data_IF_485926574015
#
_entry.id   IF_485926574015
#
_cell.length_a   1.000
_cell.length_b   1.000
_cell.length_c   1.000
_cell.angle_alpha   90.00
_cell.angle_beta   90.00
_cell.angle_gamma   90.00
#
_symmetry.space_group_name_H-M   'P 1'
#
loop_
_entity.id
_entity.type
_entity.pdbx_description
1 polymer ?
#
# COMPACT_ATOMS: atom_id res chain seq x y z
N UNK A 1 4.01 2.48 42.10
CA UNK A 1 4.28 1.53 40.74
C UNK A 1 3.80 1.83 39.80
N UNK A 2 4.46 2.47 38.66
CA UNK A 2 4.16 3.10 37.29
C UNK A 2 4.63 2.06 36.49
N UNK A 3 3.59 1.15 36.21
CA UNK A 3 3.90 -0.02 35.61
C UNK A 3 4.33 0.76 34.18
N UNK A 4 6.11 0.99 33.53
CA UNK A 4 6.24 0.87 32.11
C UNK A 4 5.71 0.27 31.58
N UNK A 5 4.44 0.77 30.46
CA UNK A 5 4.58 -0.02 29.24
C UNK A 5 5.45 -0.22 28.45
N UNK A 6 6.00 -1.37 28.11
CA UNK A 6 7.05 -1.08 27.66
C UNK A 6 6.00 -1.39 25.95
N UNK A 7 6.42 -0.23 25.20
CA UNK A 7 6.64 -0.10 23.76
C UNK A 7 6.41 -1.07 23.04
N UNK A 8 5.94 -2.49 22.36
CA UNK A 8 6.30 -3.39 21.72
C UNK A 8 6.89 -2.79 20.47
N UNK A 9 8.09 -3.19 20.12
CA UNK A 9 8.60 -2.62 18.63
C UNK A 9 7.58 -2.84 17.76
N UNK A 10 6.85 -2.07 16.66
CA UNK A 10 6.19 -2.05 15.54
C UNK A 10 7.18 -2.96 14.79
N UNK A 11 6.83 -4.34 14.52
CA UNK A 11 7.47 -4.94 13.71
C UNK A 11 7.10 -5.06 12.16
N UNK A 12 6.08 -4.64 12.07
CA UNK A 12 5.44 -4.50 10.28
C UNK A 12 5.08 -2.99 9.97
N UNK A 13 5.80 -2.05 9.44
CA UNK A 13 5.40 -0.90 9.14
C UNK A 13 5.49 -1.11 7.64
N UNK A 14 3.74 -0.55 7.07
CA UNK A 14 3.79 -0.54 5.63
C UNK A 14 3.04 0.80 5.35
N UNK A 15 3.90 1.36 4.48
CA UNK A 15 3.42 2.71 4.28
C UNK A 15 2.45 2.93 2.62
N UNK A 16 1.92 3.77 2.50
CA UNK A 16 0.97 3.53 1.61
C UNK A 16 0.69 4.96 1.35
N UNK A 17 0.82 5.48 -0.10
CA UNK A 17 0.98 7.14 -0.74
C UNK A 17 -0.62 6.89 -1.67
N UNK A 18 -1.25 8.24 -1.17
CA UNK A 18 -2.48 8.71 -1.54
C UNK A 18 -2.27 9.12 -2.91
N UNK A 19 -2.70 9.43 -3.99
CA UNK A 19 -2.64 10.48 -5.27
C UNK A 19 -4.02 10.08 -5.91
N UNK A 20 -4.26 11.36 -6.25
CA UNK A 20 -5.56 12.16 -6.55
C UNK A 20 -5.63 13.47 -7.00
N UNK A 21 -6.37 13.74 -7.51
CA UNK A 21 -6.87 15.02 -8.20
C UNK A 21 -7.17 16.02 -6.98
N UNK A 22 -7.10 17.20 -7.10
CA UNK A 22 -7.86 18.11 -5.78
C UNK A 22 -9.01 18.32 -5.96
N UNK A 23 -9.32 18.30 -4.81
CA UNK A 23 -10.82 17.92 -4.03
C UNK A 23 -11.45 16.45 -4.25
N UNK A 24 -10.64 15.32 -4.70
CA UNK A 24 -11.26 13.81 -4.69
C UNK A 24 -11.60 13.40 -3.67
N UNK A 25 -10.78 13.77 -2.28
CA UNK A 25 -11.21 13.86 -1.06
C UNK A 25 -10.35 12.89 -0.51
N UNK A 26 -9.41 13.12 -0.76
CA UNK A 26 -7.47 12.10 -0.05
C UNK A 26 -7.60 12.22 1.70
N UNK A 27 -7.25 13.66 1.78
CA UNK A 27 -7.53 14.12 3.17
C UNK A 27 -8.77 13.77 4.07
N UNK A 28 -9.66 13.76 3.49
CA UNK A 28 -11.29 13.11 4.24
C UNK A 28 -11.29 11.75 4.07
N UNK A 29 -11.01 11.24 3.40
CA UNK A 29 -10.86 9.81 3.80
C UNK A 29 -9.89 9.34 4.61
N UNK A 30 -8.78 9.65 4.92
CA UNK A 30 -7.69 9.14 5.50
C UNK A 30 -8.39 10.04 6.95
N UNK A 31 -8.86 11.02 6.94
CA UNK A 31 -9.77 11.78 8.31
C UNK A 31 -10.44 10.46 8.68
N UNK A 32 -11.38 9.99 7.86
CA UNK A 32 -12.11 9.47 8.27
C UNK A 32 -12.19 7.90 8.64
N UNK A 33 -11.26 7.24 7.66
CA UNK A 33 -10.20 6.12 8.21
C UNK A 33 -9.43 6.11 9.89
N UNK A 34 -8.88 7.19 10.09
CA UNK A 34 -8.04 7.54 11.33
C UNK A 34 -8.91 7.94 12.54
N UNK A 35 -9.73 8.77 12.15
CA UNK A 35 -10.74 9.55 13.07
C UNK A 35 -12.37 9.03 12.58
N UNK A 36 -13.11 8.50 12.75
CA UNK A 36 -14.60 8.01 11.81
C UNK A 36 -15.12 8.91 13.05
N UNK A 37 -15.65 9.39 13.93
CA UNK A 37 -16.18 10.04 14.75
C UNK A 37 -16.21 11.41 14.35
N UNK A 38 -15.19 11.99 13.70
CA UNK A 38 -14.75 13.54 13.18
C UNK A 38 -15.46 13.69 12.14
N UNK A 39 -16.30 12.59 11.50
CA UNK A 39 -16.25 12.66 9.94
C UNK A 39 -17.60 14.07 9.71
N UNK A 40 -18.44 14.55 11.08
CA UNK A 40 -19.17 15.65 10.85
C UNK A 40 -19.06 17.34 11.08
N UNK A 41 -17.81 17.32 10.97
CA UNK A 41 -17.36 18.84 11.00
C UNK A 41 -16.18 19.07 9.74
N UNK A 42 -16.03 18.66 8.87
CA UNK A 42 -15.28 18.85 7.90
C UNK A 42 -15.40 20.38 7.15
N UNK A 43 -14.87 21.43 7.95
CA UNK A 43 -14.17 22.44 7.27
C UNK A 43 -13.24 22.09 5.98
N UNK A 44 -13.14 22.18 4.85
CA UNK A 44 -12.23 21.91 4.09
C UNK A 44 -10.57 22.71 3.98
N UNK A 45 -9.75 22.04 4.36
CA UNK A 45 -8.63 22.65 4.44
C UNK A 45 -7.53 22.11 2.81
N UNK A 46 -7.22 22.63 2.45
CA UNK A 46 -5.98 22.08 1.35
C UNK A 46 -4.65 21.97 2.11
N UNK A 47 -4.39 20.84 1.83
CA UNK A 47 -2.62 20.35 1.96
C UNK A 47 -1.85 20.63 1.26
N UNK A 48 -1.22 21.52 1.79
CA UNK A 48 0.05 21.89 1.19
C UNK A 48 1.25 21.41 0.93
N UNK A 49 2.21 20.30 0.63
CA UNK A 49 2.75 19.35 0.38
C UNK A 49 2.57 18.05 0.24
N UNK A 50 2.69 17.17 1.45
CA UNK A 50 2.72 16.43 1.99
C UNK A 50 2.48 15.84 3.41
N UNK A 51 1.13 15.19 4.03
CA UNK A 51 1.11 15.02 5.41
C UNK A 51 1.45 13.83 5.66
N UNK A 52 1.69 13.46 6.89
CA UNK A 52 2.05 12.11 6.81
C UNK A 52 1.27 11.38 8.12
N UNK A 53 0.59 10.46 7.76
CA UNK A 53 -0.30 10.02 8.88
C UNK A 53 -0.35 8.64 9.29
N UNK A 54 -0.69 8.14 10.43
CA UNK A 54 -0.77 7.09 11.06
C UNK A 54 -1.62 6.26 11.34
N UNK A 55 -1.95 5.03 11.13
CA UNK A 55 -3.16 3.83 11.43
C UNK A 55 -2.54 2.60 11.71
N UNK A 56 -2.81 2.52 13.31
CA UNK A 56 -2.82 1.12 13.75
C UNK A 56 -3.78 0.10 13.57
N UNK A 57 -3.54 -1.08 13.01
CA UNK A 57 -4.27 -2.25 12.56
C UNK A 57 -4.17 -2.94 13.63
N UNK A 58 -2.99 -2.94 14.15
CA UNK A 58 -2.77 -3.97 15.77
C UNK A 58 -1.44 -3.77 16.60
N UNK A 59 -0.98 -4.30 17.38
CA UNK A 59 0.14 -3.93 18.28
C UNK A 59 1.30 -4.37 17.21
N UNK A 60 1.32 -4.86 16.32
CA UNK A 60 2.20 -5.24 15.33
C UNK A 60 1.93 -4.98 14.09
N UNK A 61 1.38 -3.94 13.74
CA UNK A 61 0.75 -3.49 12.16
C UNK A 61 0.90 -2.35 12.10
N UNK A 62 1.59 -1.31 11.50
CA UNK A 62 1.37 0.56 11.73
C UNK A 62 1.22 0.67 10.02
N UNK A 63 -0.04 1.13 9.39
CA UNK A 63 -0.26 1.99 8.61
C UNK A 63 0.68 3.41 8.66
N UNK A 64 1.52 3.72 7.45
CA UNK A 64 2.05 4.87 7.45
C UNK A 64 1.25 5.72 5.65
N UNK A 65 0.93 6.67 6.19
CA UNK A 65 0.04 7.21 4.81
C UNK A 65 0.92 8.56 4.76
N UNK A 66 1.16 8.34 3.00
CA UNK A 66 1.59 9.75 2.87
C UNK A 66 0.46 10.64 2.01
N UNK A 67 -0.36 11.22 2.50
CA UNK A 67 -1.16 12.14 1.84
C UNK A 67 -0.79 13.10 1.28
N UNK A 68 -0.59 13.05 -0.35
CA UNK A 68 -0.26 13.75 -1.14
C UNK A 68 -0.99 15.18 -1.75
N UNK A 69 -0.89 16.43 -1.28
CA UNK A 69 -1.83 18.07 -1.37
C UNK A 69 -1.46 17.59 -3.19
N UNK A 70 -2.21 18.05 -3.83
CA UNK A 70 -2.15 18.80 -5.32
C UNK A 70 -1.62 19.63 -5.40
N UNK A 71 -0.26 19.81 -5.21
CA UNK A 71 0.04 20.82 -5.57
C UNK A 71 0.96 20.62 -6.86
N UNK A 72 1.35 21.13 -7.52
CA UNK A 72 2.50 21.30 -8.94
C UNK A 72 3.55 20.50 -8.61
N UNK A 73 3.70 19.17 -7.89
CA UNK A 73 4.35 18.58 -7.59
C UNK A 73 4.44 17.17 -9.09
N UNK A 74 5.17 17.72 -9.82
CA UNK A 74 5.65 16.90 -10.92
C UNK A 74 6.17 15.71 -10.56
N UNK A 75 5.95 14.36 -11.34
CA UNK A 75 5.79 13.40 -10.97
C UNK A 75 7.52 13.36 -11.08
N UNK A 76 8.86 14.22 -11.88
CA UNK A 76 9.59 13.87 -11.25
C UNK A 76 10.16 14.58 -10.05
N UNK A 77 9.69 14.97 -9.49
CA UNK A 77 10.17 15.42 -8.20
C UNK A 77 10.68 14.35 -7.43
N UNK A 78 12.13 14.93 -6.83
CA UNK A 78 13.16 13.89 -6.10
C UNK A 78 11.88 13.23 -5.10
N UNK A 79 11.04 13.77 -4.40
CA UNK A 79 10.57 13.45 -2.98
C UNK A 79 9.53 12.70 -3.51
N UNK A 80 8.17 12.30 -5.15
CA UNK A 80 7.45 11.64 -4.90
C UNK A 80 8.27 10.57 -5.12
N UNK A 81 9.38 10.86 -5.84
CA UNK A 81 10.40 9.18 -6.46
C UNK A 81 11.16 8.56 -5.24
N UNK A 82 11.34 9.42 -3.99
CA UNK A 82 11.27 8.83 -2.67
C UNK A 82 10.05 8.28 -1.66
N UNK A 83 8.78 8.76 -2.19
CA UNK A 83 7.64 8.19 -1.62
C UNK A 83 7.49 6.87 -2.48
N UNK A 84 7.58 6.98 -3.53
CA UNK A 84 7.28 5.39 -4.37
C UNK A 84 8.30 4.37 -3.79
N UNK A 85 9.41 4.80 -3.67
CA UNK A 85 10.78 3.44 -3.27
C UNK A 85 9.84 3.25 -2.02
N UNK A 86 9.18 3.94 -0.71
CA UNK A 86 8.84 3.46 0.44
C UNK A 86 7.63 3.10 0.32
N UNK A 87 6.89 3.10 -0.37
CA UNK A 87 5.64 2.53 -0.39
C UNK A 87 5.47 1.56 -0.61
N UNK A 88 4.48 0.39 -0.04
CA UNK A 88 4.15 -0.50 -0.57
C UNK A 88 2.90 -0.70 -1.60
N UNK A 89 1.88 0.23 -1.15
CA UNK A 89 0.72 0.39 -1.99
C UNK A 89 0.72 1.76 -2.55
N UNK A 90 -0.04 2.34 -3.54
CA UNK A 90 -0.69 3.45 -3.79
C UNK A 90 -2.11 3.17 -4.06
N UNK A 91 -2.45 4.42 -3.48
CA UNK A 91 -4.10 4.68 -3.54
C UNK A 91 -4.51 5.58 -4.30
N UNK A 92 -4.88 5.64 -5.58
CA UNK A 92 -5.61 6.02 -6.38
C UNK A 92 -7.22 6.49 -6.30
N UNK A 93 -6.89 7.58 -5.65
CA UNK A 93 -8.44 8.54 -5.39
C UNK A 93 -9.09 9.21 -6.99
N UNK A 94 -9.97 8.48 -7.02
CA UNK A 94 -10.80 9.11 -8.29
C UNK A 94 -12.45 10.07 -7.38
N UNK A 95 -12.59 10.74 -8.19
CA UNK A 95 -13.66 11.49 -7.53
C UNK A 95 -14.31 11.16 -9.15
N UNK A 96 -15.45 10.60 -9.15
CA UNK A 96 -16.28 10.22 -10.42
C UNK A 96 -16.93 11.76 -11.37
N UNK A 97 -17.03 12.50 -10.62
CA UNK A 97 -17.64 13.95 -11.66
C UNK A 97 -15.99 14.83 -11.76
N UNK A 98 -14.99 14.52 -11.64
CA UNK A 98 -14.06 15.06 -11.94
C UNK A 98 -13.06 14.52 -13.35
N UNK A 99 -13.97 14.49 -14.68
CA UNK A 99 -13.52 14.11 -15.55
C UNK A 99 -11.86 13.74 -16.08
N UNK A 100 -11.34 14.88 -15.63
CA UNK A 100 -9.31 14.40 -16.18
C UNK A 100 -8.91 13.80 -14.85
N UNK A 101 -9.42 12.79 -13.52
CA UNK A 101 -8.71 11.95 -12.91
C UNK A 101 -7.87 11.18 -13.51
N UNK A 102 -8.14 10.29 -14.52
CA UNK A 102 -7.62 9.39 -14.91
C UNK A 102 -6.16 9.66 -15.79
N UNK A 103 -5.90 11.07 -16.92
CA UNK A 103 -5.34 11.42 -17.19
C UNK A 103 -4.33 12.14 -15.73
N UNK A 104 -4.79 12.21 -14.69
CA UNK A 104 -3.87 13.01 -14.01
C UNK A 104 -3.21 12.07 -12.69
N UNK A 105 -3.67 10.65 -13.01
CA UNK A 105 -3.32 9.17 -11.96
C UNK A 105 -2.56 8.96 -13.35
N UNK A 106 -2.40 8.83 -14.30
CA UNK A 106 -1.64 8.22 -15.53
C UNK A 106 -0.47 8.56 -15.53
N UNK A 107 0.07 9.89 -14.73
CA UNK A 107 1.26 10.77 -15.34
C UNK A 107 1.71 10.29 -13.69
N UNK A 108 1.00 9.52 -12.93
CA UNK A 108 2.35 8.99 -11.89
C UNK A 108 2.88 7.70 -11.78
N UNK A 109 2.04 6.69 -12.99
CA UNK A 109 2.24 5.11 -13.00
C UNK A 109 3.36 4.94 -13.34
N UNK A 110 4.16 5.91 -13.99
CA UNK A 110 6.01 5.44 -14.41
C UNK A 110 6.55 5.60 -13.04
N UNK A 111 6.20 6.46 -11.80
CA UNK A 111 6.75 6.47 -10.78
C UNK A 111 6.45 5.31 -9.56
N UNK A 112 5.24 5.09 -9.61
CA UNK A 112 5.08 4.27 -9.16
C UNK A 112 4.12 2.39 -9.86
N UNK A 113 5.13 2.35 -10.67
CA UNK A 113 5.06 1.36 -11.35
C UNK A 113 5.17 0.10 -10.58
N UNK A 114 6.22 -0.50 -9.87
CA UNK A 114 6.22 -1.45 -9.19
C UNK A 114 5.93 -1.37 -7.57
N UNK A 115 4.54 -0.88 -7.54
CA UNK A 115 3.71 -0.61 -5.77
C UNK A 115 3.00 -1.51 -6.36
N UNK A 116 2.06 -1.76 -5.37
CA UNK A 116 0.63 -2.76 -5.38
C UNK A 116 -0.49 -1.11 -5.68
N UNK A 117 -1.62 -1.68 -6.63
CA UNK A 117 -2.26 -0.64 -6.97
C UNK A 117 -3.44 -0.42 -5.99
N UNK A 118 -4.42 0.02 -5.66
CA UNK A 118 -5.76 0.24 -5.19
C UNK A 118 -6.25 1.49 -5.91
N UNK A 119 -7.15 0.78 -6.84
CA UNK A 119 -8.26 2.46 -7.06
C UNK A 119 -9.16 2.33 -6.30
N UNK A 120 -9.62 3.72 -6.04
CA UNK A 120 -10.74 3.57 -4.85
C UNK A 120 -11.22 5.32 -5.77
N UNK A 121 -12.81 4.69 -5.70
CA UNK A 121 -13.75 5.54 -6.60
C UNK A 121 -14.45 6.39 -5.07
N UNK A 122 -14.04 7.93 -4.71
CA UNK A 122 -15.05 8.34 -3.53
C UNK A 122 -16.22 9.18 -4.17
N UNK A 123 -16.60 9.14 -3.03
CA UNK A 123 -18.28 10.42 -3.07
C UNK A 123 -19.20 9.83 -3.69
N UNK A 124 -19.17 8.36 -4.02
CA UNK A 124 -20.47 7.43 -4.42
C UNK A 124 -21.60 7.91 -4.11
N UNK A 125 -22.09 8.23 -2.95
CA UNK A 125 -23.42 9.31 -2.88
C UNK A 125 -23.73 10.11 -3.73
N UNK A 126 -22.71 10.92 -4.33
CA UNK A 126 -22.78 11.72 -5.69
C UNK A 126 -23.26 10.85 -6.78
N UNK A 127 -23.18 10.22 -6.87
CA UNK A 127 -23.58 8.96 -8.07
C UNK A 127 -24.84 8.54 -7.90
N UNK A 128 -25.79 8.19 -9.24
CA UNK A 128 -27.11 7.82 -9.72
C UNK A 128 -26.97 6.56 -9.85
N UNK A 129 -25.84 5.88 -10.75
CA UNK A 129 -26.08 4.68 -11.13
C UNK A 129 -24.78 4.19 -11.56
N UNK A 130 -24.14 3.45 -10.74
CA UNK A 130 -22.39 2.98 -10.02
C UNK A 130 -22.14 2.23 -11.42
N UNK A 131 -23.02 1.31 -12.11
CA UNK A 131 -22.80 0.58 -12.92
C UNK A 131 -22.39 1.62 -14.50
N UNK A 132 -22.51 3.33 -14.49
CA UNK A 132 -22.29 3.74 -15.45
C UNK A 132 -20.14 3.48 -15.25
N UNK A 133 -19.92 3.91 -14.24
CA UNK A 133 -18.42 3.51 -14.11
C UNK A 133 -17.98 2.16 -14.14
N UNK A 134 -18.48 0.72 -14.00
CA UNK A 134 -17.92 -0.07 -14.43
C UNK A 134 -18.14 -0.37 -15.79
N UNK A 135 -18.74 0.28 -16.78
CA UNK A 135 -18.61 -0.30 -18.00
C UNK A 135 -17.94 1.25 -19.01
N UNK A 136 -17.50 1.89 -18.02
CA UNK A 136 -16.69 3.12 -19.12
C UNK A 136 -15.53 2.58 -19.31
N UNK A 137 -15.50 2.88 -20.55
CA UNK A 137 -14.41 2.31 -21.39
C UNK A 137 -12.99 2.81 -20.81
N UNK A 138 -12.87 4.15 -20.80
CA UNK A 138 -11.31 5.05 -20.44
C UNK A 138 -11.23 4.16 -19.38
N UNK A 139 -12.17 4.05 -18.19
CA UNK A 139 -12.04 3.53 -16.79
C UNK A 139 -11.32 1.72 -16.84
N UNK A 140 -11.79 1.31 -17.93
CA UNK A 140 -11.80 0.04 -18.02
C UNK A 140 -10.53 -0.13 -18.33
N UNK A 141 -9.91 0.79 -19.47
CA UNK A 141 -8.76 0.23 -20.67
C UNK A 141 -7.72 1.14 -19.16
N UNK A 142 -7.83 1.82 -18.17
CA UNK A 142 -7.06 2.15 -17.11
C UNK A 142 -6.59 1.51 -16.30
N UNK A 143 -7.75 0.39 -15.82
CA UNK A 143 -7.79 -0.81 -15.12
C UNK A 143 -6.75 -1.94 -15.47
N UNK A 144 -7.17 -1.95 -16.88
CA UNK A 144 -6.21 -3.24 -18.22
C UNK A 144 -4.80 -2.78 -17.98
N UNK A 145 -4.94 -1.51 -18.43
CA UNK A 145 -3.33 -0.93 -18.72
C UNK A 145 -2.34 -0.67 -17.13
N UNK A 146 -3.06 -0.54 -16.38
CA UNK A 146 -1.82 -0.81 -15.31
C UNK A 146 -2.23 -2.21 -14.23
N UNK A 147 -3.31 -3.02 -14.68
CA UNK A 147 -3.35 -4.15 -14.39
C UNK A 147 -3.75 -4.00 -12.51
N UNK A 148 -4.70 -2.99 -12.20
CA UNK A 148 -5.34 -2.89 -11.13
C UNK A 148 -6.41 -3.67 -10.95
N UNK A 149 -6.23 -4.91 -9.67
CA UNK A 149 -6.63 -5.91 -9.23
C UNK A 149 -7.46 -5.24 -8.01
N UNK A 150 -7.08 -4.38 -7.45
CA UNK A 150 -7.90 -3.33 -6.22
C UNK A 150 -8.87 -2.34 -6.76
N UNK A 151 -10.33 -2.94 -6.61
CA UNK A 151 -11.35 -1.73 -6.80
C UNK A 151 -12.41 -1.23 -5.86
N UNK A 152 -12.76 -0.61 -5.35
CA UNK A 152 -13.12 -0.09 -4.25
C UNK A 152 -13.71 1.58 -4.34
N UNK A 153 -15.28 1.10 -3.94
CA UNK A 153 -16.20 2.09 -3.76
C UNK A 153 -16.55 3.06 -2.68
N UNK A 154 -16.70 4.15 -2.56
CA UNK A 154 -16.15 4.72 -0.93
C UNK A 154 -17.07 6.19 -0.83
N UNK A 155 -18.32 6.09 -0.12
CA UNK A 155 -18.26 7.24 0.60
C UNK A 155 -17.23 7.91 1.76
N UNK A 156 -16.64 8.89 1.84
CA UNK A 156 -15.49 8.91 3.24
C UNK A 156 -16.08 9.83 4.03
N UNK A 157 -17.56 10.27 3.56
CA UNK A 157 -18.72 10.75 4.33
C UNK A 157 -19.56 9.71 5.62
N UNK A 158 -19.26 8.53 4.82
CA UNK A 158 -20.56 7.51 5.17
C UNK A 158 -19.66 6.32 6.18
N UNK A 159 -19.86 6.35 7.36
CA UNK A 159 -19.37 5.55 8.51
C UNK A 159 -19.15 4.16 7.93
N UNK A 160 -19.98 3.31 7.50
CA UNK A 160 -20.56 2.15 7.17
C UNK A 160 -19.42 1.73 5.73
N UNK A 161 -19.37 3.18 4.72
CA UNK A 161 -18.35 2.41 3.48
C UNK A 161 -17.20 2.63 4.16
N UNK A 162 -16.86 3.52 5.01
CA UNK A 162 -15.32 3.59 5.40
C UNK A 162 -15.24 2.53 6.46
N UNK A 163 -16.10 1.71 7.46
CA UNK A 163 -15.52 0.39 7.97
C UNK A 163 -15.32 -0.39 7.13
N UNK A 164 -16.16 -0.42 6.45
CA UNK A 164 -16.15 -1.74 4.77
C UNK A 164 -14.99 -1.38 4.39
N UNK A 165 -14.62 -0.62 3.67
CA UNK A 165 -13.04 0.02 3.03
C UNK A 165 -12.00 -0.52 4.00
N UNK A 166 -11.85 -0.04 5.44
CA UNK A 166 -10.95 -0.30 6.79
C UNK A 166 -10.48 -1.84 6.59
N UNK A 167 -11.73 -2.40 6.51
CA UNK A 167 -12.22 -3.77 7.12
C UNK A 167 -11.04 -4.57 5.46
N UNK A 168 -11.66 -3.89 4.47
CA UNK A 168 -10.98 -4.84 3.49
C UNK A 168 -9.42 -4.77 2.57
N UNK A 169 -9.18 -2.65 2.94
CA UNK A 169 -7.84 -3.28 3.31
C UNK A 169 -7.10 -3.35 4.41
N UNK A 170 -7.66 -3.57 5.85
CA UNK A 170 -6.66 -4.50 6.56
C UNK A 170 -6.51 -6.09 5.86
N UNK A 171 -7.05 -6.33 5.84
CA UNK A 171 -7.42 -8.09 5.11
C UNK A 171 -6.40 -7.99 3.68
N UNK A 172 -6.54 -7.06 3.00
CA UNK A 172 -5.47 -7.31 2.08
C UNK A 172 -3.94 -7.03 1.82
N UNK A 173 -4.16 -6.40 3.12
CA UNK A 173 -2.59 -5.99 3.58
C UNK A 173 -2.26 -7.28 5.09
N UNK A 174 -3.11 -7.77 5.19
CA UNK A 174 -2.60 -9.03 6.44
C UNK A 174 -2.42 -10.14 5.47
N UNK A 175 -3.07 -10.36 3.97
CA UNK A 175 -2.47 -11.35 2.91
C UNK A 175 -1.46 -11.53 2.21
N UNK A 176 -0.96 -9.86 2.32
CA UNK A 176 0.25 -9.53 1.36
C UNK A 176 1.61 -10.45 2.67
N UNK A 177 1.22 -9.64 3.83
CA UNK A 177 2.28 -9.88 5.03
C UNK A 177 2.74 -11.37 5.39
N UNK A 178 0.99 -12.00 5.32
CA UNK A 178 1.32 -13.71 5.17
C UNK A 178 2.08 -14.24 3.87
N UNK A 179 1.48 -13.89 2.54
CA UNK A 179 2.40 -14.20 1.41
C UNK A 179 3.74 -14.03 1.39
N UNK A 180 4.47 -12.87 1.71
CA UNK A 180 5.94 -12.60 1.84
C UNK A 180 6.03 -13.38 2.84
N UNK A 181 5.60 -13.52 4.03
CA UNK A 181 6.47 -14.36 5.13
C UNK A 181 6.55 -16.07 4.61
N UNK A 182 5.23 -16.49 3.70
CA UNK A 182 5.83 -17.73 3.49
C UNK A 182 6.68 -17.52 1.85
N UNK A 183 6.70 -16.79 1.63
CA UNK A 183 7.14 -16.97 0.38
C UNK A 183 9.30 -16.88 1.04
N UNK A 184 9.60 -16.33 1.85
CA UNK A 184 10.44 -16.23 2.76
C UNK A 184 10.90 -17.21 3.04
N UNK A 185 10.55 -17.76 4.08
CA UNK A 185 10.72 -19.54 4.38
C UNK A 185 11.14 -20.31 3.30
N UNK A 186 9.97 -20.28 2.35
CA UNK A 186 10.55 -21.19 1.15
C UNK A 186 12.06 -21.18 0.52
N UNK A 187 12.31 -19.97 0.23
CA UNK A 187 13.52 -19.25 -0.18
C UNK A 187 14.65 -19.77 0.90
N UNK A 188 14.04 -19.72 2.31
CA UNK A 188 15.28 -19.81 3.17
C UNK A 188 15.93 -21.70 2.74
N UNK A 189 14.15 -22.37 2.82
CA UNK A 189 14.37 -24.07 2.80
C UNK A 189 15.45 -24.10 1.37
N UNK A 190 14.90 -23.51 0.10
CA UNK A 190 15.61 -23.63 -0.96
C UNK A 190 17.20 -23.85 -1.07
N UNK A 191 17.27 -22.56 0.01
CA UNK A 191 18.54 -22.20 -0.24
C UNK A 191 19.64 -23.30 0.96
N UNK A 192 19.07 -23.71 2.20
CA UNK A 192 19.11 -24.70 2.61
C UNK A 192 20.00 -25.65 2.09
N UNK A 193 19.01 -26.45 1.59
CA UNK A 193 18.95 -27.38 0.67
C UNK A 193 19.76 -27.40 -0.75
N UNK A 194 20.25 -26.49 -0.89
CA UNK A 194 21.44 -26.65 -2.17
C UNK A 194 22.94 -26.24 -1.31
N UNK A 195 22.75 -25.75 0.27
CA UNK A 195 24.09 -25.47 0.80
C UNK A 195 24.79 -27.35 1.26
N UNK A 196 23.20 -27.77 1.16
CA UNK A 196 23.28 -29.52 1.45
C UNK A 196 24.00 -30.19 0.41
N UNK A 197 23.61 -29.90 -1.01
CA UNK A 197 24.11 -30.44 -2.30
C UNK A 197 25.02 -30.16 -2.69
N UNK A 198 26.11 -29.25 -2.39
CA UNK A 198 27.36 -28.78 -2.55
C UNK A 198 28.34 -28.75 -1.49
N UNK A 199 27.97 -29.56 -0.56
CA UNK A 199 29.31 -29.74 0.12
C UNK A 199 30.25 -30.89 -0.31
N UNK A 200 31.06 -30.06 -0.40
CA UNK A 200 32.43 -30.77 -0.83
C UNK A 200 33.14 -32.09 -0.70
N UNK A 201 32.64 -33.43 -1.05
CA UNK A 201 32.82 -34.81 -0.48
C UNK A 201 34.70 -34.47 -0.08
N UNK A 202 34.76 -33.91 0.82
CA UNK A 202 36.02 -33.98 1.67
C UNK A 202 36.86 -35.76 1.86
N UNK A 203 37.22 -35.89 0.53
CA UNK A 203 37.92 -37.68 -0.02
C UNK A 203 39.51 -37.50 1.24
N UNK A 204 38.72 -38.17 2.63
CA UNK A 204 40.01 -38.30 3.03
C UNK A 204 40.77 -40.07 3.47
N UNK A 205 41.75 -39.71 1.88
CA UNK A 205 42.51 -40.62 1.79
C UNK A 205 43.53 -40.38 3.06
N UNK A 206 43.48 -40.71 3.81
CA UNK A 206 45.07 -40.91 4.66
C UNK A 206 46.02 -41.87 3.48
N UNK A 207 46.99 -41.31 3.77
CA UNK A 207 48.45 -42.38 2.98
C UNK A 207 48.51 -42.81 4.89
N UNK A 208 48.59 -44.16 5.35
CA UNK A 208 49.40 -44.42 6.42
C UNK A 208 50.63 -45.22 5.52
N UNK A 209 51.66 -43.83 5.48
CA UNK A 209 53.35 -44.86 5.29
C UNK A 209 53.11 -45.49 6.32
N UNK A 210 53.68 -47.39 6.63
CA UNK A 210 54.10 -47.77 7.41
C UNK A 210 56.01 -47.42 7.04
N UNK A 211 56.18 -47.17 7.77
CA UNK A 211 57.71 -47.40 8.12
C UNK A 211 57.84 -48.47 8.86
N UNK A 212 58.67 -49.85 7.98
CA UNK A 212 59.45 -50.86 8.70
C UNK A 212 60.63 -49.97 9.22
N UNK A 213 60.72 -50.24 10.49
CA UNK A 213 61.87 -50.55 11.06
C UNK A 213 62.13 -51.31 12.49
#
# INVERSE_FOLDING_TARGET
MDGEKTIKSVRNKITITLIGKRFSGKTTLLNSLIFPEIIKNNNYVITYGCDIRFLPINDTILIKFYDIGEIELQPNENIIQSMSWQSHYVIYLIDPKIKESLKYLAIFEEVFKDNKKILVFNKMDQVQDNNLFTQDKNIQDFINKYKINNIFYVNSLDTNSINTFKNALFNLIREDIINRAFNNMNNEIINENLILYHKPVINFSKKINLKNE
#
